data_IF_203136280875
#
_entry.id   IF_203136280875
#
_cell.length_a   1.000
_cell.length_b   1.000
_cell.length_c   1.000
_cell.angle_alpha   90.00
_cell.angle_beta   90.00
_cell.angle_gamma   90.00
#
_symmetry.space_group_name_H-M   'P 1'
#
loop_
_entity.id
_entity.type
_entity.pdbx_description
1 polymer ?
#
# COMPACT_ATOMS: atom_id res chain seq x y z
N UNK A 1 -67.46 53.31 38.09
CA UNK A 1 -66.17 52.79 37.59
C UNK A 1 -65.60 53.68 36.44
N UNK A 2 -64.83 54.15 36.38
CA UNK A 2 -64.35 54.86 35.16
C UNK A 2 -63.92 53.93 34.04
N UNK A 3 -64.50 53.70 32.96
CA UNK A 3 -64.09 52.90 31.45
C UNK A 3 -63.12 53.73 31.28
N UNK A 4 -61.76 52.82 31.18
CA UNK A 4 -60.50 53.95 30.35
C UNK A 4 -61.22 54.22 28.41
N UNK A 5 -61.07 55.60 28.27
CA UNK A 5 -61.32 55.55 26.70
C UNK A 5 -60.61 55.23 25.96
N UNK A 6 -60.93 53.82 25.28
CA UNK A 6 -59.57 52.74 24.04
C UNK A 6 -59.56 54.01 23.15
N UNK A 7 -60.21 55.14 22.68
CA UNK A 7 -60.32 55.74 21.62
C UNK A 7 -58.86 56.24 21.25
N UNK A 8 -57.61 56.68 22.84
CA UNK A 8 -56.65 57.66 22.71
C UNK A 8 -55.65 56.52 22.36
N UNK A 9 -55.83 55.66 22.66
CA UNK A 9 -54.95 54.38 22.29
C UNK A 9 -54.80 53.28 20.93
N UNK A 10 -55.52 53.76 20.08
CA UNK A 10 -56.23 53.10 18.83
C UNK A 10 -54.74 53.16 17.88
N UNK A 11 -54.01 54.12 17.53
CA UNK A 11 -52.81 53.91 16.50
C UNK A 11 -51.93 53.16 17.24
N UNK A 12 -51.41 53.10 18.85
CA UNK A 12 -50.78 52.21 19.38
C UNK A 12 -50.82 50.85 19.09
N UNK A 13 -52.47 50.88 19.44
CA UNK A 13 -52.57 49.31 18.94
C UNK A 13 -52.88 48.61 18.15
N UNK A 14 -52.67 49.06 16.91
CA UNK A 14 -52.54 49.01 15.21
C UNK A 14 -50.84 48.97 15.27
N UNK A 15 -50.44 50.08 15.66
CA UNK A 15 -48.93 49.86 15.81
C UNK A 15 -48.40 47.89 16.45
N UNK A 16 -48.65 47.89 17.63
CA UNK A 16 -48.40 46.85 18.36
C UNK A 16 -48.80 45.59 17.56
N UNK A 17 -50.18 45.36 17.00
CA UNK A 17 -50.66 44.32 16.25
C UNK A 17 -49.75 44.20 15.14
N UNK A 18 -49.60 45.25 14.15
CA UNK A 18 -48.53 45.19 13.23
C UNK A 18 -47.23 44.54 13.52
N UNK A 19 -46.92 44.93 14.34
CA UNK A 19 -45.99 44.40 15.47
C UNK A 19 -45.67 42.89 15.26
N UNK A 20 -46.54 42.66 16.18
CA UNK A 20 -47.01 40.82 16.45
C UNK A 20 -46.83 40.56 15.00
N UNK A 21 -47.62 40.35 14.05
CA UNK A 21 -48.05 39.97 12.94
C UNK A 21 -46.17 39.89 12.57
N UNK A 22 -46.20 41.37 12.16
CA UNK A 22 -44.58 41.18 11.74
C UNK A 22 -43.41 39.89 12.40
N UNK A 23 -43.56 40.28 13.64
CA UNK A 23 -42.73 38.80 14.57
C UNK A 23 -43.38 37.40 13.88
N UNK A 24 -43.94 37.26 13.42
CA UNK A 24 -44.29 35.93 13.59
C UNK A 24 -44.17 35.57 12.17
N UNK A 25 -44.25 36.63 11.14
CA UNK A 25 -44.30 36.00 9.89
C UNK A 25 -42.45 35.84 9.52
N UNK A 26 -41.87 36.67 10.63
CA UNK A 26 -40.45 36.72 10.57
C UNK A 26 -39.82 35.30 11.17
N UNK A 27 -40.58 35.24 12.06
CA UNK A 27 -39.87 33.75 12.76
C UNK A 27 -40.17 32.19 11.78
N UNK A 28 -41.73 32.67 10.96
CA UNK A 28 -41.45 31.41 10.11
C UNK A 28 -40.72 31.84 8.98
N UNK A 29 -40.31 32.61 8.57
CA UNK A 29 -39.16 32.66 7.51
C UNK A 29 -37.95 32.55 8.20
N UNK A 30 -37.56 33.02 9.01
CA UNK A 30 -36.24 32.14 10.05
C UNK A 30 -36.29 31.33 9.82
N UNK A 31 -37.26 30.42 10.46
CA UNK A 31 -37.41 28.78 10.63
C UNK A 31 -36.94 28.36 9.39
N UNK A 32 -37.67 28.81 8.50
CA UNK A 32 -37.80 27.70 7.23
C UNK A 32 -36.61 27.73 6.52
N UNK A 33 -35.85 29.56 6.77
CA UNK A 33 -34.31 29.49 6.19
C UNK A 33 -33.29 28.93 7.20
N UNK A 34 -33.25 28.46 8.23
CA UNK A 34 -32.50 28.08 9.51
C UNK A 34 -32.58 26.05 9.11
N UNK A 35 -34.08 25.53 8.60
CA UNK A 35 -34.50 24.55 8.66
C UNK A 35 -33.43 23.54 6.68
N UNK A 36 -33.75 24.76 5.95
CA UNK A 36 -32.98 24.69 4.75
C UNK A 36 -31.36 24.38 4.86
N UNK A 37 -30.65 25.53 5.72
CA UNK A 37 -29.08 25.10 5.44
C UNK A 37 -28.90 23.98 6.32
N UNK A 38 -29.71 23.84 7.69
CA UNK A 38 -29.61 22.63 8.22
C UNK A 38 -29.22 21.44 7.36
N UNK A 39 -30.19 21.00 6.80
CA UNK A 39 -30.61 20.07 5.60
C UNK A 39 -29.59 19.85 4.83
N UNK A 40 -29.09 21.04 4.64
CA UNK A 40 -27.66 21.07 3.29
C UNK A 40 -26.33 21.00 4.31
N UNK A 41 -26.35 21.16 5.49
CA UNK A 41 -24.82 21.06 6.45
C UNK A 41 -25.21 19.83 6.43
N UNK A 42 -26.16 18.46 6.79
CA UNK A 42 -26.53 17.41 7.41
C UNK A 42 -26.04 16.58 6.01
N UNK A 43 -26.56 16.74 5.12
CA UNK A 43 -26.26 15.94 3.41
C UNK A 43 -24.93 16.15 3.39
N UNK A 44 -24.51 17.35 3.20
CA UNK A 44 -23.04 17.81 2.96
C UNK A 44 -22.50 17.05 4.14
N UNK A 45 -22.41 16.65 5.20
CA UNK A 45 -21.55 15.84 5.99
C UNK A 45 -21.84 14.37 5.63
N UNK A 46 -22.86 14.05 5.73
CA UNK A 46 -23.09 12.96 4.98
C UNK A 46 -21.97 12.28 3.81
N UNK A 47 -22.21 13.11 2.66
CA UNK A 47 -21.42 12.70 1.83
C UNK A 47 -19.94 12.82 1.67
N UNK A 48 -19.95 14.08 2.82
CA UNK A 48 -18.40 13.90 3.32
C UNK A 48 -17.71 13.25 3.77
N UNK A 49 -18.42 12.04 5.02
CA UNK A 49 -18.09 11.04 5.65
C UNK A 49 -18.14 9.58 4.68
N UNK A 50 -18.92 9.79 3.62
CA UNK A 50 -19.68 8.55 2.44
C UNK A 50 -18.04 8.73 1.50
N UNK A 51 -17.51 10.17 0.87
CA UNK A 51 -16.08 10.18 0.58
C UNK A 51 -14.97 9.70 1.11
N UNK A 52 -15.17 10.52 2.57
CA UNK A 52 -13.76 9.53 3.28
C UNK A 52 -13.96 7.83 3.57
N UNK A 53 -15.23 7.30 3.75
CA UNK A 53 -14.93 6.22 3.64
C UNK A 53 -14.59 4.93 2.45
N UNK A 54 -14.89 5.72 1.05
CA UNK A 54 -14.35 5.47 -0.09
C UNK A 54 -12.79 5.90 0.01
N UNK A 55 -12.61 6.92 -0.18
CA UNK A 55 -11.16 6.69 -0.07
C UNK A 55 -9.93 5.85 1.09
N UNK A 56 -10.53 6.22 2.03
CA UNK A 56 -9.69 5.09 3.21
C UNK A 56 -9.94 3.49 2.36
N UNK A 57 -11.27 3.35 1.99
CA UNK A 57 -11.23 1.89 0.91
C UNK A 57 -10.34 2.00 -0.13
N UNK A 58 -10.23 2.83 -0.77
CA UNK A 58 -9.23 2.78 -2.08
C UNK A 58 -7.82 2.68 -1.57
N UNK A 59 -7.63 3.44 -0.76
CA UNK A 59 -6.06 3.65 -0.16
C UNK A 59 -5.67 1.95 0.38
N UNK A 60 -6.69 1.24 1.09
CA UNK A 60 -6.52 -0.23 1.65
C UNK A 60 -6.29 -0.84 0.85
N UNK A 61 -6.78 -0.42 -0.38
CA UNK A 61 -6.55 -1.74 -1.47
C UNK A 61 -5.53 -1.19 -2.25
N UNK A 62 -5.15 0.00 -2.70
CA UNK A 62 -4.01 0.45 -3.49
C UNK A 62 -3.02 -0.22 -2.80
N UNK A 63 -2.76 -0.51 -1.23
CA UNK A 63 -1.25 -0.60 -0.33
C UNK A 63 -1.81 -2.11 -0.45
N UNK A 64 -2.79 -3.08 -0.10
CA UNK A 64 -2.81 -4.46 -0.92
C UNK A 64 -2.09 -4.51 -2.34
N UNK A 65 -2.36 -3.88 -2.83
CA UNK A 65 -2.36 -4.26 -4.51
C UNK A 65 -0.70 -3.79 -4.43
N UNK A 66 -0.40 -3.22 -3.83
CA UNK A 66 1.30 -2.31 -3.82
C UNK A 66 1.82 -3.58 -3.29
N UNK A 67 1.45 -3.85 -1.68
CA UNK A 67 2.20 -5.07 -1.02
C UNK A 67 2.59 -6.47 -1.96
N UNK A 68 1.05 -6.97 -2.79
CA UNK A 68 1.60 -7.95 -3.52
C UNK A 68 2.15 -8.19 -4.85
N UNK A 69 2.27 -6.65 -5.20
CA UNK A 69 2.98 -6.98 -6.88
C UNK A 69 4.80 -6.10 -6.21
N UNK A 70 4.42 -6.19 -5.38
CA UNK A 70 6.40 -5.02 -4.93
C UNK A 70 6.92 -5.89 -4.17
N UNK A 71 7.12 -7.81 -3.89
CA UNK A 71 7.88 -7.90 -3.30
C UNK A 71 8.13 -8.91 -4.05
N UNK A 72 9.20 -9.72 -4.00
CA UNK A 72 9.82 -11.19 -4.29
C UNK A 72 9.05 -12.42 -3.83
N UNK A 73 8.55 -12.97 -4.88
CA UNK A 73 8.06 -13.90 -4.42
C UNK A 73 8.68 -15.14 -4.09
N UNK A 74 9.29 -15.65 -5.18
CA UNK A 74 10.29 -16.95 -5.47
C UNK A 74 11.60 -16.31 -6.06
N UNK A 75 12.60 -17.27 -5.72
CA UNK A 75 13.83 -17.47 -6.23
C UNK A 75 14.02 -18.42 -7.15
N UNK A 76 14.32 -18.07 -8.75
CA UNK A 76 14.88 -19.13 -9.82
C UNK A 76 16.01 -18.89 -9.98
N UNK A 77 17.31 -20.08 -9.52
CA UNK A 77 18.58 -19.95 -9.81
C UNK A 77 18.12 -20.47 -11.30
N UNK A 78 19.47 -19.63 -12.18
CA UNK A 78 19.70 -19.86 -13.66
C UNK A 78 21.05 -20.37 -13.97
N UNK A 79 21.54 -21.37 -14.43
CA UNK A 79 22.92 -21.38 -14.50
C UNK A 79 23.24 -21.29 -15.84
N UNK A 80 24.24 -20.54 -15.97
CA UNK A 80 25.18 -19.87 -17.27
C UNK A 80 25.56 -21.09 -17.58
N UNK A 81 25.28 -21.10 -19.35
CA UNK A 81 26.28 -22.56 -19.62
C UNK A 81 27.40 -22.79 -20.02
N UNK A 82 28.52 -22.60 -19.06
CA UNK A 82 29.87 -22.57 -19.70
C UNK A 82 30.68 -23.52 -19.35
N UNK A 83 30.21 -24.80 -18.53
CA UNK A 83 30.51 -26.17 -18.33
C UNK A 83 29.26 -26.90 -18.63
N UNK A 84 29.88 -28.11 -19.52
CA UNK A 84 28.53 -29.37 -19.08
C UNK A 84 28.90 -30.36 -17.74
N UNK A 85 28.15 -29.02 -16.83
CA UNK A 85 27.47 -30.41 -15.59
C UNK A 85 26.90 -31.04 -16.19
N UNK A 86 26.62 -32.49 -15.21
CA UNK A 86 25.59 -33.48 -14.74
C UNK A 86 24.54 -32.52 -14.14
N UNK A 87 23.61 -33.64 -15.09
CA UNK A 87 21.92 -32.47 -14.46
C UNK A 87 21.65 -32.34 -13.12
N UNK A 88 21.89 -33.81 -12.65
CA UNK A 88 22.24 -33.80 -11.06
C UNK A 88 22.62 -32.98 -10.05
N UNK A 89 23.83 -32.87 -10.24
CA UNK A 89 24.61 -31.65 -9.76
C UNK A 89 24.27 -30.33 -9.96
N UNK A 90 23.70 -29.91 -11.31
CA UNK A 90 23.11 -28.42 -11.34
C UNK A 90 21.93 -28.42 -10.58
N UNK A 91 20.91 -29.45 -10.38
CA UNK A 91 19.97 -29.23 -9.70
C UNK A 91 20.20 -29.07 -8.40
N UNK A 92 20.99 -29.95 -7.62
CA UNK A 92 21.88 -29.91 -6.65
C UNK A 92 22.70 -28.54 -6.05
N UNK A 93 23.34 -27.57 -7.30
CA UNK A 93 23.57 -26.02 -7.15
C UNK A 93 22.56 -25.19 -7.01
N UNK A 94 21.41 -25.37 -8.13
CA UNK A 94 20.38 -24.55 -7.87
C UNK A 94 19.85 -24.76 -6.69
N UNK A 95 19.36 -25.85 -6.20
CA UNK A 95 18.40 -26.24 -4.52
C UNK A 95 19.52 -25.42 -3.67
N UNK A 96 21.17 -25.72 -3.35
CA UNK A 96 22.12 -24.96 -2.31
C UNK A 96 21.79 -23.42 -2.71
N UNK A 97 22.09 -22.87 -3.65
CA UNK A 97 21.99 -21.82 -4.25
C UNK A 97 20.51 -21.07 -3.60
N UNK A 98 19.25 -21.45 -3.85
CA UNK A 98 18.03 -21.29 -3.83
C UNK A 98 17.56 -21.11 -2.01
N UNK A 99 18.17 -21.90 -1.42
CA UNK A 99 17.93 -22.06 -0.32
C UNK A 99 19.17 -20.92 0.43
N UNK A 100 19.99 -20.41 0.17
CA UNK A 100 20.86 -19.48 0.72
C UNK A 100 20.39 -18.33 0.29
N UNK A 101 19.27 -17.78 -0.70
CA UNK A 101 18.47 -16.38 -1.07
C UNK A 101 17.14 -16.74 -0.75
N UNK A 102 16.39 -17.51 0.02
CA UNK A 102 15.04 -17.83 0.41
C UNK A 102 15.19 -16.11 1.54
N UNK A 103 16.21 -16.19 1.74
CA UNK A 103 16.01 -14.36 2.62
C UNK A 103 15.74 -13.25 2.27
N UNK A 104 15.52 -13.36 0.69
CA UNK A 104 15.14 -12.07 -0.29
C UNK A 104 14.09 -12.26 -0.99
N UNK A 105 13.65 -13.42 -0.34
CA UNK A 105 11.63 -13.62 -0.42
C UNK A 105 10.90 -12.82 0.53
N UNK A 106 9.84 -11.91 0.19
CA UNK A 106 9.14 -10.83 0.57
C UNK A 106 9.89 -9.62 1.02
N UNK A 107 11.14 -9.29 0.21
CA UNK A 107 11.81 -7.98 -0.07
C UNK A 107 11.25 -7.21 -0.94
N UNK A 108 11.38 -5.82 -0.48
CA UNK A 108 11.03 -5.01 -1.67
C UNK A 108 11.84 -5.18 -2.89
N UNK A 109 10.71 -5.37 -4.10
CA UNK A 109 11.83 -5.76 -5.88
C UNK A 109 12.57 -4.00 -6.07
N UNK A 110 12.24 -2.89 -5.25
CA UNK A 110 12.56 -1.70 -5.15
C UNK A 110 13.95 -1.60 -4.46
N UNK A 111 14.38 -2.33 -3.47
CA UNK A 111 15.59 -2.43 -2.51
C UNK A 111 16.32 -3.58 -3.49
N UNK A 112 15.99 -4.32 -4.55
CA UNK A 112 17.04 -5.26 -5.23
C UNK A 112 18.29 -4.87 -5.18
N UNK A 113 18.50 -3.75 -5.63
CA UNK A 113 20.10 -3.26 -6.64
C UNK A 113 21.08 -3.44 -4.89
N UNK A 114 20.51 -2.49 -3.83
CA UNK A 114 21.36 -2.71 -2.49
C UNK A 114 20.92 -4.69 -1.93
N UNK A 115 20.18 -5.11 -2.13
CA UNK A 115 20.10 -6.89 -1.79
C UNK A 115 21.11 -7.43 -2.73
N UNK A 116 20.87 -7.33 -3.66
CA UNK A 116 21.76 -7.71 -5.43
C UNK A 116 23.09 -7.81 -5.23
N UNK A 117 23.93 -6.55 -4.28
CA UNK A 117 25.24 -6.57 -4.40
C UNK A 117 25.64 -7.19 -2.84
N UNK A 118 24.43 -7.18 -2.08
CA UNK A 118 24.65 -7.88 -0.52
C UNK A 118 24.69 -9.05 -0.45
N UNK A 119 24.35 -9.78 -1.51
CA UNK A 119 23.74 -10.98 -2.21
C UNK A 119 25.20 -11.58 -2.78
N UNK A 120 25.67 -10.76 -4.16
CA UNK A 120 26.99 -11.12 -5.03
C UNK A 120 28.08 -11.11 -3.58
N UNK A 121 28.72 -10.31 -3.00
CA UNK A 121 29.40 -10.27 -1.65
C UNK A 121 29.37 -11.60 -0.89
N UNK A 122 28.13 -11.88 -0.51
CA UNK A 122 27.91 -12.42 0.83
C UNK A 122 28.48 -14.07 0.10
N UNK A 123 27.85 -14.39 -1.09
CA UNK A 123 27.88 -15.26 -2.13
C UNK A 123 29.10 -15.78 -3.34
N UNK A 124 29.88 -14.48 -3.09
CA UNK A 124 31.21 -14.97 -4.64
C UNK A 124 32.22 -15.42 -3.91
N UNK A 125 32.59 -16.14 -4.20
CA UNK A 125 33.66 -17.66 -3.98
C UNK A 125 32.70 -18.39 -2.60
N UNK A 126 32.06 -18.46 -2.18
CA UNK A 126 31.25 -19.01 -1.29
C UNK A 126 31.72 -21.10 -1.87
N UNK A 127 32.18 -21.58 -1.22
CA UNK A 127 32.78 -23.39 -1.59
C UNK A 127 31.24 -23.79 -0.97
N UNK A 128 30.90 -24.56 -2.48
CA UNK A 128 29.12 -25.77 -2.40
C UNK A 128 30.17 -26.89 -2.00
N UNK A 129 30.12 -27.64 -0.81
CA UNK A 129 31.03 -28.65 -0.56
C UNK A 129 30.61 -30.24 -0.73
N UNK A 130 30.90 -30.97 -1.38
CA UNK A 130 30.24 -32.27 -0.82
C UNK A 130 28.49 -32.52 -2.03
N UNK A 131 29.06 -31.90 -3.10
CA UNK A 131 28.40 -32.36 -4.32
C UNK A 131 28.66 -33.22 -4.91
N UNK A 132 27.79 -34.22 -4.93
CA UNK A 132 28.87 -35.66 -5.89
C UNK A 132 29.87 -35.34 -5.84
N UNK A 133 30.98 -35.77 -4.80
CA UNK A 133 32.27 -35.92 -4.83
C UNK A 133 32.75 -34.70 -4.44
N UNK A 134 32.71 -33.93 -5.11
CA UNK A 134 32.95 -32.81 -5.64
C UNK A 134 32.84 -31.36 -4.81
N UNK A 135 33.26 -30.35 -4.74
CA UNK A 135 33.80 -28.76 -4.67
C UNK A 135 33.20 -28.10 -5.55
N UNK A 136 32.09 -27.23 -5.14
CA UNK A 136 32.12 -25.80 -6.43
C UNK A 136 31.92 -24.60 -5.61
N UNK A 137 32.87 -23.60 -6.82
CA UNK A 137 32.24 -22.38 -6.15
C UNK A 137 31.69 -21.46 -7.08
N UNK A 138 30.54 -20.46 -6.62
CA UNK A 138 29.33 -20.25 -7.34
C UNK A 138 29.77 -18.60 -7.68
N UNK A 139 29.71 -17.81 -8.95
CA UNK A 139 29.86 -16.38 -9.16
C UNK A 139 28.36 -16.13 -9.29
N UNK A 140 28.18 -15.27 -8.74
CA UNK A 140 26.38 -14.37 -9.32
C UNK A 140 27.01 -13.40 -10.50
N UNK A 141 26.24 -13.44 -11.49
CA UNK A 141 26.61 -12.56 -12.90
C UNK A 141 25.57 -11.40 -12.90
N UNK A 142 24.45 -12.35 -12.95
CA UNK A 142 23.02 -10.80 -12.71
C UNK A 142 22.41 -11.86 -11.70
N UNK A 143 21.46 -10.77 -11.63
CA UNK A 143 20.07 -10.65 -10.58
C UNK A 143 18.85 -9.93 -11.36
N UNK A 144 17.88 -10.29 -11.32
CA UNK A 144 16.52 -9.85 -11.88
C UNK A 144 15.23 -10.39 -11.67
N UNK A 145 14.40 -9.03 -11.48
CA UNK A 145 13.36 -9.55 -11.00
C UNK A 145 12.52 -9.64 -12.34
N UNK A 146 11.48 -10.26 -12.77
CA UNK A 146 10.40 -10.38 -13.45
C UNK A 146 9.15 -11.23 -12.77
N UNK A 147 8.27 -10.92 -13.06
CA UNK A 147 7.05 -10.98 -12.25
C UNK A 147 6.99 -11.41 -10.77
N UNK A 148 7.35 -10.81 -9.94
CA UNK A 148 7.78 -10.96 -8.83
C UNK A 148 8.11 -12.35 -8.64
N UNK A 149 9.44 -12.74 -9.80
CA UNK A 149 10.45 -14.22 -9.51
C UNK A 149 11.44 -13.42 -9.36
N UNK A 150 12.89 -13.58 -8.45
CA UNK A 150 13.81 -13.09 -8.55
C UNK A 150 14.89 -14.22 -9.59
N UNK A 151 15.10 -14.05 -10.91
CA UNK A 151 16.18 -15.00 -11.33
C UNK A 151 17.51 -14.41 -11.30
N UNK A 152 18.31 -15.49 -10.83
CA UNK A 152 19.49 -15.24 -10.78
C UNK A 152 20.54 -16.35 -11.49
N UNK A 153 21.34 -15.55 -12.12
CA UNK A 153 22.18 -16.40 -13.40
C UNK A 153 23.39 -16.33 -12.49
N UNK A 154 23.91 -17.47 -12.68
CA UNK A 154 25.35 -17.90 -11.60
C UNK A 154 25.94 -19.23 -12.75
N UNK A 155 27.42 -18.92 -12.58
CA UNK A 155 28.26 -19.91 -12.87
C UNK A 155 28.98 -20.42 -11.99
N UNK A 156 29.00 -21.97 -12.10
CA UNK A 156 29.92 -22.26 -10.92
C UNK A 156 31.10 -23.16 -11.51
N UNK A 157 31.69 -23.13 -10.78
CA UNK A 157 33.56 -23.60 -11.12
C UNK A 157 33.71 -24.83 -10.42
N UNK A 158 34.48 -25.90 -10.90
CA UNK A 158 34.88 -27.16 -10.11
C UNK A 158 36.30 -26.56 -9.07
N UNK A 159 35.94 -26.63 -7.86
CA UNK A 159 37.33 -26.38 -7.12
C UNK A 159 37.84 -27.73 -7.07
N UNK A 160 39.17 -27.97 -7.90
CA UNK A 160 40.40 -28.92 -7.38
C UNK A 160 40.59 -28.96 -6.40
N UNK A 161 40.25 -30.11 -5.25
CA UNK A 161 41.33 -29.90 -3.93
C UNK A 161 42.54 -30.26 -4.11
N UNK A 162 43.94 -30.07 -3.87
CA UNK A 162 45.37 -30.15 -3.93
C UNK A 162 45.18 -31.35 -3.20
N UNK A 163 46.21 -32.34 -3.97
CA UNK A 163 46.22 -33.60 -3.38
C UNK A 163 47.03 -33.76 -1.90
N UNK A 164 46.03 -33.95 -0.81
CA UNK A 164 47.10 -34.06 0.20
C UNK A 164 47.91 -35.33 0.63
#
# INVERSE_FOLDING_TARGET
MRVPMFERYHALMQGAAGFMVGLIVGAIVYHSIFLLNFEAIKNMNGQLEEKLNQYETDIKQLKQFKTQHTVIKSVLPIIEQDLKLDELTQTALKKKLRDNLKVLIGRSIYEIDSDAKMARLLLSGKVYTDIYKKDYTVEIKTMLVVDNVLQVWFKAKVLERPPG
#
